data_IF_522871812036
#
_entry.id   IF_522871812036
#
_cell.length_a   1.000
_cell.length_b   1.000
_cell.length_c   1.000
_cell.angle_alpha   90.00
_cell.angle_beta   90.00
_cell.angle_gamma   90.00
#
_symmetry.space_group_name_H-M   'P 1'
#
loop_
_entity.id
_entity.type
_entity.pdbx_description
1 polymer ?
#
# COMPACT_ATOMS: atom_id res chain seq x y z
N UNK A 1 8.02 -8.90 -29.05
CA UNK A 1 7.25 -7.73 -29.23
C UNK A 1 6.97 -7.15 -28.02
N UNK A 2 7.07 -5.78 -28.06
CA UNK A 2 6.46 -5.33 -26.47
C UNK A 2 5.37 -4.81 -26.72
N UNK A 3 4.49 -5.87 -25.94
CA UNK A 3 2.90 -5.41 -25.75
C UNK A 3 3.17 -4.33 -25.57
N UNK A 4 2.20 -3.06 -25.90
CA UNK A 4 2.01 -1.53 -25.24
C UNK A 4 0.73 -1.49 -24.95
N UNK A 5 0.67 -1.94 -24.00
CA UNK A 5 -1.13 -1.88 -23.39
C UNK A 5 -1.51 -0.14 -22.65
N UNK A 6 -2.34 0.45 -22.70
CA UNK A 6 -2.82 1.54 -21.87
C UNK A 6 -3.56 1.15 -20.78
N UNK A 7 -3.22 1.71 -19.70
CA UNK A 7 -3.55 2.23 -18.72
C UNK A 7 -3.99 3.13 -18.31
N UNK A 8 -5.17 3.21 -17.39
CA UNK A 8 -5.78 4.22 -16.75
C UNK A 8 -5.99 3.76 -15.17
N UNK A 9 -5.57 4.78 -13.84
CA UNK A 9 -5.99 4.76 -12.92
C UNK A 9 -7.02 5.32 -12.47
N UNK A 10 -8.58 4.83 -12.26
CA UNK A 10 -9.78 5.29 -11.79
C UNK A 10 -9.51 6.94 -10.60
N UNK A 11 -9.97 7.56 -11.11
CA UNK A 11 -10.01 9.00 -10.22
C UNK A 11 -9.95 9.01 -8.92
N UNK A 12 -10.93 8.21 -8.49
CA UNK A 12 -11.24 8.04 -7.06
C UNK A 12 -9.81 7.04 -6.66
N UNK A 13 -9.13 6.00 -7.19
CA UNK A 13 -7.75 5.91 -6.62
C UNK A 13 -6.72 6.59 -6.44
N UNK A 14 -6.73 7.49 -5.42
CA UNK A 14 -5.29 8.65 -4.95
C UNK A 14 -5.44 8.19 -3.58
N UNK A 15 -4.16 8.30 -3.46
CA UNK A 15 -3.68 8.68 -1.62
C UNK A 15 -3.33 10.37 -1.47
N UNK A 16 -2.84 11.16 -2.27
CA UNK A 16 -2.51 12.41 -2.37
C UNK A 16 -3.80 12.83 -3.32
N UNK A 17 -4.09 14.40 -2.89
CA UNK A 17 -4.91 14.71 -4.54
C UNK A 17 -4.46 14.82 -5.44
N UNK A 18 -5.22 13.91 -6.91
CA UNK A 18 -4.48 13.89 -8.16
C UNK A 18 -3.32 13.21 -8.29
N UNK A 19 -2.72 12.09 -7.14
CA UNK A 19 -2.34 11.20 -7.78
C UNK A 19 -2.39 10.14 -7.04
N UNK A 20 -2.35 8.94 -8.27
CA UNK A 20 -2.59 7.73 -7.66
C UNK A 20 -2.11 7.17 -6.51
N UNK A 21 -2.84 6.07 -5.75
CA UNK A 21 -2.33 5.62 -4.63
C UNK A 21 -1.62 4.36 -5.26
N UNK A 22 -0.12 4.84 -4.04
CA UNK A 22 0.79 3.55 -5.00
C UNK A 22 1.16 2.58 -4.79
N UNK A 23 0.39 1.88 -3.77
CA UNK A 23 0.19 0.67 -3.45
C UNK A 23 -0.72 -0.08 -4.68
N UNK A 24 -1.70 0.56 -4.88
CA UNK A 24 -2.52 -0.03 -6.04
C UNK A 24 -2.08 0.28 -7.57
N UNK A 25 -1.30 1.72 -7.42
CA UNK A 25 -0.30 1.16 -8.87
C UNK A 25 0.93 0.03 -8.89
N UNK A 26 1.32 -0.16 -8.08
CA UNK A 26 2.12 -1.49 -7.72
C UNK A 26 1.29 -2.55 -8.04
N UNK A 27 0.23 -2.76 -7.39
CA UNK A 27 -0.73 -4.01 -7.68
C UNK A 27 -1.30 -4.47 -9.23
N UNK A 28 -1.52 -3.18 -9.82
CA UNK A 28 -1.47 -2.84 -11.26
C UNK A 28 -0.37 -3.42 -12.37
N UNK A 29 1.11 -3.54 -11.71
CA UNK A 29 2.04 -3.79 -12.42
C UNK A 29 1.98 -5.01 -12.20
N UNK A 30 2.02 -5.85 -10.97
CA UNK A 30 2.05 -6.92 -10.05
C UNK A 30 1.27 -7.98 -10.89
N UNK A 31 -0.36 -7.22 -11.05
CA UNK A 31 -1.48 -8.44 -11.72
C UNK A 31 -1.10 -8.82 -13.50
N UNK A 32 -0.19 -8.16 -13.66
CA UNK A 32 1.07 -8.28 -15.25
C UNK A 32 2.18 -8.73 -15.20
N UNK A 33 2.55 -9.35 -13.83
CA UNK A 33 3.55 -9.50 -13.96
C UNK A 33 3.47 -11.44 -13.49
N UNK A 34 4.43 -12.59 -14.20
CA UNK A 34 4.69 -14.11 -13.50
C UNK A 34 5.45 -13.95 -12.31
N UNK A 35 6.21 -13.04 -11.52
CA UNK A 35 6.81 -13.15 -10.71
C UNK A 35 5.92 -13.37 -9.15
N UNK A 36 6.27 -13.81 -8.53
CA UNK A 36 5.67 -14.13 -6.86
C UNK A 36 6.02 -13.33 -6.12
N UNK A 37 7.36 -12.73 -5.98
CA UNK A 37 7.87 -11.87 -5.81
C UNK A 37 8.35 -10.17 -6.31
N UNK A 38 7.78 -9.05 -6.44
CA UNK A 38 8.35 -7.87 -6.95
C UNK A 38 8.39 -7.09 -6.68
N UNK A 39 9.64 -5.89 -7.00
CA UNK A 39 9.65 -4.68 -6.80
C UNK A 39 9.16 -4.07 -7.57
N UNK A 40 8.38 -2.84 -7.18
CA UNK A 40 8.27 -1.73 -7.43
C UNK A 40 8.69 -0.36 -7.19
N UNK A 41 9.68 0.54 -8.28
CA UNK A 41 10.55 1.76 -7.64
C UNK A 41 9.79 2.64 -8.29
N UNK A 42 9.26 3.87 -7.70
CA UNK A 42 8.74 5.10 -7.97
C UNK A 42 9.29 6.00 -8.97
N UNK A 43 9.55 7.00 -9.83
CA UNK A 43 9.96 7.80 -9.88
C UNK A 43 9.59 9.11 -10.07
N UNK A 44 8.44 9.26 -10.38
CA UNK A 44 7.27 10.42 -9.99
C UNK A 44 6.22 10.31 -9.74
N UNK A 45 5.71 10.88 -9.53
CA UNK A 45 3.87 10.93 -9.28
C UNK A 45 2.94 10.51 -10.52
N UNK A 46 2.30 9.39 -10.16
CA UNK A 46 1.35 8.79 -11.03
C UNK A 46 0.23 9.62 -11.13
N UNK A 47 -0.12 9.66 -12.09
CA UNK A 47 -2.04 10.78 -12.23
C UNK A 47 -2.61 9.76 -11.91
N UNK A 48 -3.96 10.36 -11.33
CA UNK A 48 -4.86 9.67 -11.88
C UNK A 48 -6.19 10.03 -13.12
N UNK A 49 -7.09 9.18 -13.59
CA UNK A 49 -7.89 9.26 -14.63
C UNK A 49 -6.95 10.08 -15.91
N UNK A 50 -5.61 9.59 -16.28
CA UNK A 50 -5.11 9.96 -17.66
C UNK A 50 -4.38 8.16 -17.74
N UNK A 51 -4.50 7.59 -19.36
CA UNK A 51 -3.79 7.33 -19.68
C UNK A 51 -2.31 7.28 -19.88
N UNK A 52 -1.65 6.03 -19.38
CA UNK A 52 -0.83 5.36 -19.12
C UNK A 52 -0.02 4.52 -19.92
N UNK A 53 1.15 4.36 -20.59
CA UNK A 53 1.65 3.48 -21.05
C UNK A 53 2.71 2.30 -20.18
N UNK A 54 1.82 0.81 -20.39
CA UNK A 54 2.79 -0.16 -19.85
C UNK A 54 3.48 -0.74 -21.09
N UNK A 55 4.78 -1.05 -20.88
CA UNK A 55 6.26 -1.43 -21.32
C UNK A 55 6.72 -2.30 -20.66
N UNK A 56 6.69 -3.80 -21.33
CA UNK A 56 7.99 -4.35 -20.83
C UNK A 56 9.55 -3.99 -20.49
N UNK A 57 10.51 -4.38 -19.85
CA UNK A 57 11.58 -3.25 -19.78
C UNK A 57 12.64 -4.75 -20.52
N UNK A 58 13.51 -4.55 -20.81
CA UNK A 58 14.72 -5.64 -21.16
C UNK A 58 15.26 -6.20 -20.12
N UNK A 59 14.60 -6.19 -18.99
CA UNK A 59 15.15 -7.32 -17.34
C UNK A 59 14.12 -7.98 -17.21
N UNK A 60 13.47 -8.23 -17.89
CA UNK A 60 12.14 -8.93 -17.59
C UNK A 60 11.43 -8.03 -16.80
N UNK A 61 11.50 -7.11 -16.41
CA UNK A 61 10.38 -6.10 -15.39
C UNK A 61 9.05 -5.50 -16.40
N UNK A 62 8.65 -4.63 -15.72
CA UNK A 62 7.44 -3.61 -16.44
C UNK A 62 7.60 -2.44 -16.08
N UNK A 63 7.75 -1.39 -16.61
CA UNK A 63 7.23 0.33 -16.77
C UNK A 63 6.14 0.94 -17.35
N UNK A 64 5.58 1.96 -15.99
CA UNK A 64 4.31 2.92 -16.39
C UNK A 64 4.84 3.74 -17.06
N UNK A 65 4.53 4.25 -17.94
CA UNK A 65 5.40 5.85 -18.38
C UNK A 65 4.65 6.62 -18.94
N UNK A 66 4.08 8.12 -18.55
CA UNK A 66 3.72 9.06 -18.94
C UNK A 66 3.35 9.26 -20.50
N UNK A 67 2.48 10.33 -21.32
CA UNK A 67 2.64 10.84 -22.67
C UNK A 67 3.59 11.13 -23.04
N UNK A 68 4.47 11.73 -22.45
CA UNK A 68 5.82 12.15 -23.20
C UNK A 68 7.03 10.98 -22.99
N UNK A 69 6.54 9.60 -22.67
CA UNK A 69 7.56 8.75 -22.52
C UNK A 69 8.02 8.60 -20.98
N UNK A 70 7.95 9.60 -19.99
CA UNK A 70 8.82 9.47 -19.10
C UNK A 70 8.54 8.81 -18.16
N UNK A 71 9.02 7.72 -17.36
CA UNK A 71 8.95 6.71 -16.47
C UNK A 71 8.59 7.04 -15.29
N UNK A 72 7.52 6.90 -14.50
CA UNK A 72 6.60 7.24 -13.64
C UNK A 72 7.24 5.96 -12.28
N UNK A 73 6.97 4.80 -12.85
CA UNK A 73 7.45 3.77 -11.99
C UNK A 73 7.54 2.41 -12.63
N UNK A 74 8.36 1.62 -12.20
CA UNK A 74 9.57 0.37 -12.77
C UNK A 74 9.07 -0.73 -12.21
N UNK A 75 8.98 -1.98 -12.28
CA UNK A 75 8.63 -3.08 -11.43
C UNK A 75 9.79 -4.58 -11.94
N UNK A 76 10.28 -5.20 -11.36
CA UNK A 76 11.25 -6.40 -11.07
C UNK A 76 10.50 -7.20 -10.36
N UNK A 77 11.32 -8.46 -11.16
CA UNK A 77 11.45 -9.64 -9.87
C UNK A 77 12.27 -9.29 -9.15
N UNK A 78 12.37 -9.69 -7.80
CA UNK A 78 13.00 -9.56 -6.66
C UNK A 78 13.10 -10.50 -5.64
N UNK A 79 13.52 -10.54 -4.46
CA UNK A 79 13.56 -11.53 -3.23
C UNK A 79 13.26 -10.52 -1.83
N UNK A 80 12.28 -11.39 -1.23
CA UNK A 80 12.57 -10.47 -0.12
C UNK A 80 12.38 -11.50 1.21
N UNK A 81 13.40 -11.33 2.00
CA UNK A 81 13.38 -11.92 3.37
C UNK A 81 13.38 -11.29 4.56
N UNK A 82 12.37 -11.20 5.33
CA UNK A 82 11.74 -10.59 6.43
C UNK A 82 11.26 -11.22 7.29
N UNK A 83 12.00 -10.69 8.70
CA UNK A 83 11.93 -11.68 9.93
C UNK A 83 10.60 -10.67 9.99
N UNK A 84 8.97 -11.96 10.08
CA UNK A 84 8.19 -11.19 10.34
C UNK A 84 7.78 -11.28 11.75
N UNK A 85 6.99 -10.54 12.72
CA UNK A 85 6.93 -10.24 14.24
C UNK A 85 5.27 -11.40 13.83
N UNK A 86 5.53 -12.37 15.40
CA UNK A 86 4.18 -12.70 15.68
C UNK A 86 2.75 -11.78 15.11
N UNK A 87 1.65 -12.62 15.14
CA UNK A 87 0.72 -11.95 14.56
C UNK A 87 -0.19 -11.36 15.76
N UNK A 88 -0.31 -10.07 15.80
CA UNK A 88 -0.79 -9.53 16.98
C UNK A 88 -2.69 -9.89 17.45
N UNK A 89 -3.06 -10.32 18.92
CA UNK A 89 -4.10 -11.07 19.12
C UNK A 89 -4.92 -9.98 18.58
N UNK A 90 -5.88 -10.68 17.83
CA UNK A 90 -7.60 -10.08 17.32
C UNK A 90 -8.07 -9.02 17.56
N UNK A 91 -8.27 -9.56 18.92
CA UNK A 91 -8.96 -8.46 20.27
C UNK A 91 -8.17 -7.03 20.73
N UNK A 92 -6.99 -7.12 20.43
CA UNK A 92 -6.18 -5.98 20.49
C UNK A 92 -6.10 -5.19 19.40
N UNK A 93 -6.32 -5.69 18.33
CA UNK A 93 -6.18 -5.31 16.73
C UNK A 93 -7.52 -4.38 16.82
N UNK A 94 -8.35 -5.09 16.72
CA UNK A 94 -10.27 -4.81 16.78
C UNK A 94 -9.95 -3.12 17.71
N UNK A 95 -9.40 -3.12 19.19
CA UNK A 95 -9.40 -2.22 20.04
C UNK A 95 -8.71 -1.04 19.66
N UNK A 96 -7.60 -1.20 18.96
CA UNK A 96 -6.92 0.03 18.08
C UNK A 96 -7.37 0.55 17.09
N UNK A 97 -8.16 -0.53 15.85
CA UNK A 97 -8.67 0.19 14.77
C UNK A 97 -9.93 1.15 15.48
N UNK A 98 -10.51 0.34 16.69
CA UNK A 98 -12.09 1.75 17.08
C UNK A 98 -11.36 2.79 17.95
N UNK A 99 -10.46 2.77 18.52
CA UNK A 99 -9.65 3.91 18.78
C UNK A 99 -9.02 4.93 17.31
N UNK A 100 -8.43 4.42 16.53
CA UNK A 100 -8.46 4.82 15.64
C UNK A 100 -9.59 5.53 14.85
N UNK A 101 -11.06 4.64 14.45
CA UNK A 101 -12.04 5.25 14.12
C UNK A 101 -12.67 6.09 14.86
N UNK A 102 -12.41 6.57 15.84
CA UNK A 102 -13.06 7.20 17.11
C UNK A 102 -12.44 8.79 16.75
N UNK A 103 -10.99 8.88 16.43
CA UNK A 103 -10.16 9.99 16.09
C UNK A 103 -10.25 10.97 14.81
N UNK A 104 -10.71 12.02 15.72
CA UNK A 104 -11.26 13.13 14.93
C UNK A 104 -9.82 14.10 13.82
N UNK A 105 -8.36 12.93 14.52
CA UNK A 105 -6.90 13.72 14.22
C UNK A 105 -6.65 12.76 13.14
N UNK A 106 -7.32 12.45 11.82
CA UNK A 106 -6.64 11.82 11.21
C UNK A 106 -6.40 12.47 9.30
N UNK A 107 -5.27 12.79 9.11
CA UNK A 107 -4.97 13.40 7.70
C UNK A 107 -5.28 12.64 6.42
N UNK A 108 -5.35 12.98 5.88
CA UNK A 108 -5.89 11.94 4.44
C UNK A 108 -6.97 11.05 4.68
N UNK A 109 -8.35 11.98 4.72
CA UNK A 109 -9.58 11.63 4.72
C UNK A 109 -10.10 11.26 4.07
N UNK A 110 -9.47 11.13 2.74
CA UNK A 110 -10.23 10.81 1.22
C UNK A 110 -8.83 10.03 0.66
N UNK A 111 -8.02 9.40 0.96
CA UNK A 111 -7.07 8.50 0.45
C UNK A 111 -7.36 7.15 0.69
N UNK A 112 -7.26 6.20 -0.40
CA UNK A 112 -8.10 5.25 -0.89
C UNK A 112 -7.58 3.60 -0.11
N UNK A 113 -6.61 4.27 0.46
CA UNK A 113 -5.87 3.21 1.28
C UNK A 113 -6.69 3.31 2.63
N UNK A 114 -6.64 4.10 3.45
CA UNK A 114 -6.52 4.67 4.91
C UNK A 114 -7.85 6.03 4.99
N UNK A 115 -8.45 6.11 3.94
CA UNK A 115 -9.14 7.70 4.40
C UNK A 115 -10.67 7.14 4.83
N UNK A 116 -10.93 7.81 5.82
CA UNK A 116 -12.98 7.45 6.56
C UNK A 116 -13.57 8.10 5.90
N UNK A 117 -13.17 8.95 4.84
CA UNK A 117 -13.80 9.46 3.78
C UNK A 117 -14.74 8.95 2.82
N UNK A 118 -13.27 7.96 2.19
CA UNK A 118 -13.86 6.62 1.50
C UNK A 118 -15.12 5.93 1.62
N UNK A 119 -16.39 6.09 0.94
CA UNK A 119 -17.52 5.00 0.68
C UNK A 119 -17.25 3.79 0.89
N UNK A 120 -17.87 2.90 1.57
CA UNK A 120 -17.73 1.27 1.03
C UNK A 120 -17.26 1.15 -0.25
N UNK A 121 -16.64 0.15 -0.31
CA UNK A 121 -16.62 -0.57 -1.77
C UNK A 121 -16.28 0.47 -2.83
N UNK A 122 -15.71 1.73 -2.38
CA UNK A 122 -14.93 2.36 -2.87
C UNK A 122 -13.40 2.99 -2.29
N UNK A 123 -12.69 2.32 -1.86
CA UNK A 123 -11.41 2.24 -1.01
C UNK A 123 -11.00 1.28 -0.07
N UNK A 124 -9.93 1.19 0.51
CA UNK A 124 -9.76 -0.53 1.45
C UNK A 124 -10.24 0.07 2.56
N UNK A 125 -10.61 1.17 3.20
CA UNK A 125 -10.59 1.50 4.31
C UNK A 125 -10.15 0.78 5.75
N UNK A 126 -8.58 0.78 5.61
CA UNK A 126 -7.68 0.05 6.27
C UNK A 126 -7.49 1.23 7.30
N UNK A 127 -8.02 1.25 8.42
CA UNK A 127 -7.96 2.12 9.63
C UNK A 127 -6.73 2.18 10.38
N UNK A 128 -5.10 2.12 10.11
CA UNK A 128 -4.43 1.52 10.67
C UNK A 128 -4.39 2.91 12.20
N UNK A 129 -3.57 1.97 12.90
CA UNK A 129 -3.41 2.34 14.53
C UNK A 129 -1.74 2.06 15.21
N UNK A 130 -1.53 2.58 16.05
CA UNK A 130 -0.42 2.78 17.03
C UNK A 130 -0.60 0.81 18.02
N UNK A 131 0.04 0.39 18.27
CA UNK A 131 0.35 -0.41 19.10
C UNK A 131 1.34 -0.50 20.12
N UNK A 132 1.55 0.71 20.38
CA UNK A 132 3.39 0.83 20.97
C UNK A 132 3.89 0.00 22.06
N UNK A 133 2.73 -0.70 22.39
CA UNK A 133 3.58 -1.59 23.53
C UNK A 133 4.29 -2.99 22.37
N UNK A 134 3.91 -3.38 21.43
CA UNK A 134 4.30 -3.95 20.62
C UNK A 134 5.76 -3.30 19.20
N UNK A 135 5.31 -2.12 19.36
CA UNK A 135 6.09 -1.28 18.42
C UNK A 135 5.58 -1.69 17.01
N UNK A 136 3.99 -2.21 16.95
CA UNK A 136 3.85 -2.40 15.65
C UNK A 136 2.07 -0.92 15.40
N UNK A 137 1.77 -0.92 14.08
CA UNK A 137 0.79 -0.74 13.52
C UNK A 137 -0.10 -1.37 13.32
N UNK A 138 -1.18 -1.96 13.22
CA UNK A 138 -2.53 -2.71 13.11
C UNK A 138 -3.78 -2.13 12.88
N UNK A 139 -4.47 -2.72 12.04
CA UNK A 139 -5.32 -2.83 11.53
C UNK A 139 -6.17 -4.02 11.41
N UNK A 140 -7.67 -3.95 12.29
CA UNK A 140 -8.69 -4.94 11.84
C UNK A 140 -9.19 -4.65 10.31
N UNK A 141 -9.23 -5.14 9.55
CA UNK A 141 -9.65 -5.37 8.01
C UNK A 141 -10.97 -6.59 7.71
N UNK A 142 -12.23 -5.96 6.94
CA UNK A 142 -12.89 -7.04 6.43
C UNK A 142 -12.58 -6.03 5.16
N UNK A 143 -12.16 -6.87 4.21
CA UNK A 143 -12.43 -6.20 2.84
C UNK A 143 -13.61 -5.85 2.16
N UNK A 144 -14.21 -5.28 1.68
CA UNK A 144 -15.58 -5.08 1.02
C UNK A 144 -15.96 -5.99 -0.30
N UNK A 145 -17.19 -6.45 -0.76
CA UNK A 145 -17.07 -7.40 -1.58
C UNK A 145 -16.94 -6.76 -2.97
N UNK A 146 -16.62 -5.73 -3.21
CA UNK A 146 -16.68 -4.95 -4.90
C UNK A 146 -15.38 -4.40 -4.86
N UNK A 147 -14.29 -4.75 -3.88
CA UNK A 147 -12.82 -5.59 -3.71
C UNK A 147 -12.50 -6.74 -4.62
N UNK A 148 -13.26 -7.49 -4.64
CA UNK A 148 -12.82 -8.53 -5.41
C UNK A 148 -13.35 -9.09 -6.94
N UNK A 149 -13.00 -10.00 -7.54
CA UNK A 149 -13.41 -10.59 -8.21
C UNK A 149 -14.07 -11.54 -9.08
N UNK A 150 -14.45 -12.05 -10.01
CA UNK A 150 -15.42 -13.26 -9.85
C UNK A 150 -15.19 -14.52 -9.13
N UNK A 151 -14.26 -14.65 -8.22
CA UNK A 151 -13.73 -15.81 -7.62
C UNK A 151 -14.17 -15.46 -5.80
N UNK A 152 -14.25 -14.17 -5.50
CA UNK A 152 -14.50 -13.69 -4.85
C UNK A 152 -13.63 -13.66 -3.44
N UNK A 153 -12.15 -13.27 -4.07
CA UNK A 153 -11.31 -13.02 -3.56
C UNK A 153 -10.97 -11.48 -4.07
N UNK A 154 -9.95 -10.99 -3.15
CA UNK A 154 -9.52 -9.30 -3.34
C UNK A 154 -8.67 -9.05 -4.53
N UNK A 155 -8.97 -8.65 -5.31
CA UNK A 155 -8.10 -8.31 -6.72
C UNK A 155 -6.95 -8.07 -6.13
N UNK A 156 -5.54 -8.08 -6.88
CA UNK A 156 -4.31 -8.77 -6.61
C UNK A 156 -3.88 -6.95 -7.14
N UNK A 157 -4.22 -6.18 -7.32
CA UNK A 157 -4.16 -4.29 -6.87
C UNK A 157 -4.79 -4.17 -5.67
N UNK A 158 -5.87 -4.39 -5.03
CA UNK A 158 -5.93 -4.30 -3.79
C UNK A 158 -5.22 -5.04 -2.83
N UNK A 159 -5.35 -5.94 -2.86
CA UNK A 159 -4.27 -7.02 -2.07
C UNK A 159 -2.66 -5.83 -1.80
N UNK A 160 -2.06 -5.63 -3.00
CA UNK A 160 -0.95 -4.77 -3.16
C UNK A 160 -0.78 -3.08 -2.15
N UNK A 161 -2.23 -2.62 -2.57
CA UNK A 161 -2.88 -1.45 -1.91
C UNK A 161 -2.68 -2.00 -0.59
N UNK A 162 -3.14 -2.74 -0.20
CA UNK A 162 -3.36 -2.77 1.05
C UNK A 162 -1.67 -3.16 2.40
N UNK A 163 -0.75 -3.32 1.31
CA UNK A 163 0.60 -3.59 1.85
C UNK A 163 1.02 -1.90 1.94
N UNK A 164 0.50 -0.65 1.70
CA UNK A 164 1.44 0.35 1.58
C UNK A 164 0.96 1.61 2.45
N UNK A 165 -0.20 1.91 2.96
CA UNK A 165 -0.78 2.72 3.92
C UNK A 165 -0.51 2.23 5.39
N UNK A 166 -0.51 1.21 5.99
CA UNK A 166 0.35 0.51 7.33
C UNK A 166 1.83 0.89 7.36
N UNK A 167 2.90 0.67 6.58
CA UNK A 167 3.41 1.39 6.30
C UNK A 167 3.75 2.74 6.57
N UNK A 168 3.66 3.36 5.93
CA UNK A 168 3.18 4.83 5.97
C UNK A 168 2.90 5.25 7.17
N UNK A 169 1.82 4.55 8.28
CA UNK A 169 1.62 5.10 9.60
C UNK A 169 2.59 4.64 10.36
N UNK A 170 3.73 3.58 10.31
CA UNK A 170 4.85 2.93 11.05
C UNK A 170 5.19 4.42 11.06
N UNK A 171 5.96 4.89 10.08
CA UNK A 171 6.72 6.41 9.47
C UNK A 171 6.15 7.68 11.04
N UNK A 172 4.16 7.58 10.59
CA UNK A 172 4.11 8.76 10.96
C UNK A 172 4.24 8.75 12.48
N UNK A 173 3.97 7.55 12.71
CA UNK A 173 3.47 7.09 14.58
C UNK A 173 4.24 6.78 15.43
N UNK A 174 5.37 5.94 15.08
CA UNK A 174 6.95 5.29 15.48
C UNK A 174 7.84 5.80 15.35
N UNK A 175 8.41 5.99 13.96
CA UNK A 175 9.54 6.45 13.45
C UNK A 175 9.73 7.84 13.17
N UNK A 176 8.65 8.89 13.90
CA UNK A 176 8.83 10.70 13.60
C UNK A 176 8.98 11.19 12.35
N UNK A 177 8.43 10.35 10.97
CA UNK A 177 8.21 10.70 9.53
C UNK A 177 7.37 11.66 9.79
N UNK A 178 7.74 12.62 8.53
CA UNK A 178 7.69 13.73 8.38
C UNK A 178 6.18 13.55 7.66
N UNK A 179 5.10 14.67 7.30
CA UNK A 179 4.07 14.48 6.68
C UNK A 179 4.20 14.82 5.05
N UNK A 180 3.62 14.67 4.36
CA UNK A 180 4.15 14.59 2.83
C UNK A 180 5.17 14.03 2.45
N UNK A 181 5.49 12.84 3.02
CA UNK A 181 6.83 11.76 2.54
C UNK A 181 5.32 10.58 1.74
N UNK A 182 6.00 10.00 0.86
CA UNK A 182 6.21 9.47 -0.04
C UNK A 182 6.60 7.75 0.04
N UNK A 183 5.62 6.39 -0.87
CA UNK A 183 5.85 5.86 -0.79
C UNK A 183 7.17 5.89 -2.14
N UNK A 184 8.50 5.39 -2.03
CA UNK A 184 9.37 5.23 -2.69
C UNK A 184 9.41 3.81 -3.81
N UNK A 185 9.25 2.75 -2.99
CA UNK A 185 9.52 1.67 -3.33
C UNK A 185 8.43 0.75 -2.39
N UNK A 186 8.07 -0.43 -3.13
CA UNK A 186 7.30 -1.43 -2.41
C UNK A 186 7.75 -2.56 -2.85
N UNK A 187 7.98 -3.65 -2.19
CA UNK A 187 8.09 -5.27 -2.61
C UNK A 187 7.82 -6.15 -1.87
N UNK A 188 6.53 -6.69 -2.55
CA UNK A 188 5.32 -7.33 -2.13
C UNK A 188 5.56 -8.78 -2.79
N UNK A 189 5.32 -9.99 -1.28
CA UNK A 189 5.04 -11.48 -2.15
C UNK A 189 3.89 -11.61 -1.41
N UNK A 190 2.76 -12.14 -2.59
CA UNK A 190 1.09 -12.46 -2.13
C UNK A 190 1.66 -14.05 -1.88
N UNK A 191 1.02 -14.48 -0.95
CA UNK A 191 1.32 -15.82 -0.06
C UNK A 191 0.42 -16.89 0.00
N UNK A 192 -1.13 -16.12 -0.03
CA UNK A 192 -2.34 -16.58 -0.30
C UNK A 192 -3.40 -15.72 -0.72
N UNK A 193 -4.82 -16.38 -1.04
CA UNK A 193 -5.61 -15.42 -1.45
C UNK A 193 -6.24 -14.74 -0.37
N UNK A 194 -6.72 -13.44 -0.33
CA UNK A 194 -7.03 -12.84 0.54
C UNK A 194 -8.76 -12.63 0.21
N UNK A 195 -10.19 -13.40 1.12
CA UNK A 195 -10.43 -13.46 0.85
C UNK A 195 -12.19 -12.31 1.24
N UNK A 196 -12.81 -11.57 0.30
CA UNK A 196 -13.68 -10.33 0.25
C UNK A 196 -14.97 -11.07 1.28
N UNK A 197 -14.97 -10.01 1.89
CA UNK A 197 -16.06 -10.17 3.44
C UNK A 197 -15.89 -10.75 4.66
N UNK A 198 -14.38 -11.68 4.51
CA UNK A 198 -13.80 -12.31 5.61
C UNK A 198 -12.75 -11.24 6.60
N UNK A 199 -12.50 -11.70 7.84
CA UNK A 199 -11.89 -10.65 8.67
C UNK A 199 -10.20 -11.06 8.34
N UNK A 200 -9.62 -10.25 8.21
CA UNK A 200 -7.97 -9.68 8.18
C UNK A 200 -7.26 -9.11 9.31
N UNK A 201 -6.07 -9.39 9.31
CA UNK A 201 -5.49 -8.49 10.25
C UNK A 201 -4.38 -7.81 9.58
N UNK A 202 -4.19 -6.39 9.24
CA UNK A 202 -2.86 -5.94 8.61
C UNK A 202 -2.34 -5.95 9.84
N UNK A 203 -1.04 -5.33 9.96
CA UNK A 203 -0.21 -4.91 10.60
C UNK A 203 1.46 -4.95 9.68
N UNK A 204 2.31 -3.71 10.79
CA UNK A 204 3.17 -3.25 9.86
C UNK A 204 4.22 -2.80 11.39
N UNK A 205 6.08 -2.89 10.76
CA UNK A 205 6.42 -2.53 12.05
C UNK A 205 7.61 -1.86 11.50
N UNK A 206 9.07 -0.68 12.15
CA UNK A 206 10.00 -0.13 11.63
C UNK A 206 10.87 -1.06 11.28
N UNK A 207 11.89 -1.34 9.99
CA UNK A 207 12.89 -1.62 9.99
C UNK A 207 14.26 -0.83 10.08
N UNK A 208 14.15 0.44 9.27
CA UNK A 208 15.08 1.08 9.47
C UNK A 208 14.75 2.67 9.61
N UNK A 209 15.67 3.47 9.73
CA UNK A 209 15.67 5.10 9.75
C UNK A 209 16.87 5.45 9.13
N UNK A 210 16.99 6.13 7.84
CA UNK A 210 18.53 6.49 7.73
C UNK A 210 18.41 7.77 6.81
N UNK A 211 18.22 8.93 7.69
CA UNK A 211 18.05 10.44 6.96
C UNK A 211 16.39 10.32 7.35
N UNK A 212 16.14 10.93 5.88
CA UNK A 212 14.90 10.71 5.32
C UNK A 212 14.06 9.56 4.83
N UNK A 213 14.48 8.58 5.05
CA UNK A 213 14.52 7.59 4.59
C UNK A 213 13.85 6.26 5.34
N UNK A 214 12.32 5.62 5.46
CA UNK A 214 12.04 4.97 6.94
C UNK A 214 11.45 3.37 5.67
N UNK A 215 12.06 2.38 6.42
CA UNK A 215 12.41 1.18 5.26
C UNK A 215 11.20 0.56 6.30
N UNK A 216 9.93 -0.18 6.46
CA UNK A 216 9.15 -0.70 6.89
C UNK A 216 8.64 -1.87 6.58
N UNK A 217 8.08 -2.98 7.03
CA UNK A 217 7.91 -4.43 7.06
C UNK A 217 6.25 -4.50 7.09
N UNK A 218 5.46 -4.93 6.46
CA UNK A 218 3.90 -5.03 6.47
C UNK A 218 3.85 -6.39 5.61
N UNK A 219 2.70 -7.00 7.00
CA UNK A 219 2.13 -8.05 7.02
C UNK A 219 0.67 -7.97 7.07
N UNK A 220 -0.14 -8.76 5.82
CA UNK A 220 -1.49 -9.22 6.17
C UNK A 220 -1.70 -10.54 6.40
N UNK A 221 -2.80 -10.76 7.47
CA UNK A 221 -3.04 -12.29 8.07
C UNK A 221 -4.31 -12.14 7.55
N UNK A 222 -5.23 -13.52 7.94
CA UNK A 222 -6.21 -14.00 8.28
C UNK A 222 -6.20 -13.19 9.76
N UNK A 223 -7.57 -13.73 10.35
CA UNK A 223 -7.92 -13.50 11.72
C UNK A 223 -7.73 -15.09 12.57
N UNK A 224 -6.91 -15.87 12.06
CA UNK A 224 -6.41 -16.90 12.36
C UNK A 224 -4.80 -16.55 12.48
N UNK A 225 -4.30 -15.38 11.85
CA UNK A 225 -2.35 -15.43 12.04
C UNK A 225 -2.58 -16.10 10.92
N UNK A 226 -2.67 -16.87 10.06
CA UNK A 226 -1.85 -17.22 8.68
C UNK A 226 -1.52 -16.04 7.63
N UNK A 227 -0.60 -16.26 7.02
CA UNK A 227 0.15 -14.65 6.41
C UNK A 227 -0.24 -15.10 4.82
N UNK A 228 -1.13 -13.94 4.61
CA UNK A 228 -1.51 -13.63 3.12
C UNK A 228 -0.58 -12.88 2.23
N UNK A 229 -0.27 -12.05 3.18
CA UNK A 229 0.53 -11.25 1.96
C UNK A 229 2.01 -10.86 2.97
N UNK A 230 3.35 -10.58 2.54
CA UNK A 230 4.45 -9.57 3.11
C UNK A 230 4.94 -8.82 2.08
N UNK A 231 5.37 -7.68 2.70
CA UNK A 231 6.20 -6.28 2.20
C UNK A 231 7.10 -5.74 2.80
N UNK A 232 8.12 -5.32 1.75
CA UNK A 232 8.79 -4.32 2.86
C UNK A 232 8.48 -2.86 1.69
N UNK A 233 8.37 -1.72 2.37
CA UNK A 233 8.31 -0.25 1.81
C UNK A 233 9.04 0.41 2.53
N UNK A 234 9.96 1.59 1.14
CA UNK A 234 10.46 2.32 1.65
C UNK A 234 9.97 3.85 1.32
N UNK A 235 9.57 4.31 2.38
CA UNK A 235 9.13 5.79 2.32
C UNK A 235 10.17 6.63 2.26
N UNK A 236 10.10 8.22 1.70
CA UNK A 236 10.83 9.13 1.40
C UNK A 236 10.37 10.26 1.75
N UNK A 237 10.59 10.99 2.73
CA UNK A 237 10.35 12.39 3.33
C UNK A 237 10.61 13.51 2.41
N UNK A 238 9.77 14.35 2.22
CA UNK A 238 10.08 15.56 1.32
C UNK A 238 11.59 16.35 1.63
N UNK A 239 12.51 16.86 0.69
CA UNK A 239 12.99 17.49 0.97
C UNK A 239 13.07 18.68 1.79
N UNK A 240 12.33 19.54 1.69
CA UNK A 240 11.60 21.06 2.77
C UNK A 240 10.52 20.05 3.40
N UNK A 241 10.04 20.94 4.54
CA UNK A 241 8.21 20.51 5.04
C UNK A 241 6.94 20.75 4.05
N UNK A 242 6.22 20.02 3.65
CA UNK A 242 4.82 20.80 2.90
C UNK A 242 4.60 21.77 3.39
N UNK A 243 4.63 22.86 2.52
CA UNK A 243 4.18 24.06 2.99
C UNK A 243 2.54 24.01 2.90
N UNK A 244 2.06 22.94 2.72
CA UNK A 244 0.83 22.86 2.92
C UNK A 244 0.22 21.45 3.93
N UNK A 245 0.05 21.68 5.09
CA UNK A 245 -0.18 20.64 6.02
C UNK A 245 -1.78 20.25 5.29
N UNK A 246 -1.88 19.00 4.85
CA UNK A 246 -3.14 18.48 4.20
C UNK A 246 -3.91 18.72 5.25
N UNK A 247 -5.17 19.05 4.75
CA UNK A 247 -6.19 19.47 5.59
C UNK A 247 -6.72 17.78 6.16
#
# INVERSE_FOLDING_TARGET
>A
MIQLDQITIPEHVFGYPGVAFGGYVAGVLAAHSPAETLRVDFRGAVPVGTPLTRTGTTRGGLALTDADGAVLTEAHPATLDLDVPDCPPRAEVEAATDRALRSTRRPYTHCYGCGQGCPPGRGLRLFPAPLRERGLVVSAWTPDPALAGPDGTVDRENVWAAMDCPGGWVGFTLTGMRQGSVTAALTTTVLAPVEAGAPHISYAWPLAVEGRKHTVGVALATSSGELCAVAEALWIEPREPSPHPLP
#
